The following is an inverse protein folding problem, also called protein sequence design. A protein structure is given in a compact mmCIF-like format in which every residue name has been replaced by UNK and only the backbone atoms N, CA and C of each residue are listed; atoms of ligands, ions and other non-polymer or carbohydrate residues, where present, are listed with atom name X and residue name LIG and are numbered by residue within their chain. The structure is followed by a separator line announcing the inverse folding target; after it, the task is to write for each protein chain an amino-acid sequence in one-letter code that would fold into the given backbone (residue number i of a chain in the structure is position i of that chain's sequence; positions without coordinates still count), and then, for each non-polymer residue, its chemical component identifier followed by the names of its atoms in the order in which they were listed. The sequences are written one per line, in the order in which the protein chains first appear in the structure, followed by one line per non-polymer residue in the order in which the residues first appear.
data_IF_028752280113
#
_entry.id   IF_028752280113
#
_cell.length_a   1.000
_cell.length_b   1.000
_cell.length_c   1.000
_cell.angle_alpha   90.00
_cell.angle_beta   90.00
_cell.angle_gamma   90.00
#
_symmetry.space_group_name_H-M   'P 1'
#
loop_
_entity.id
_entity.type
_entity.pdbx_description
1 polymer ?
#
# COMPACT_ATOMS: atom_id res chain seq x y z
N UNK A 1 -10.08 -24.89 2.01
CA UNK A 1 -9.01 -24.27 3.24
C UNK A 1 -9.59 -23.66 4.32
N UNK A 2 -8.92 -23.27 5.38
CA UNK A 2 -9.30 -22.93 6.50
C UNK A 2 -9.76 -21.45 6.64
N UNK A 3 -11.39 -21.17 6.72
CA UNK A 3 -11.64 -19.39 7.31
C UNK A 3 -10.74 -19.28 8.66
N UNK A 4 -10.43 -20.22 9.69
CA UNK A 4 -9.68 -19.12 10.36
C UNK A 4 -8.53 -18.95 10.27
N UNK A 5 -7.58 -19.65 9.17
CA UNK A 5 -6.26 -19.30 8.80
C UNK A 5 -5.96 -17.88 8.14
N UNK A 6 -7.31 -17.22 7.64
CA UNK A 6 -7.65 -16.25 6.93
C UNK A 6 -7.74 -15.09 8.22
N UNK A 7 -8.82 -15.48 9.28
CA UNK A 7 -9.89 -14.72 10.00
C UNK A 7 -8.06 -14.11 10.85
N UNK A 8 -6.99 -15.05 11.57
CA UNK A 8 -6.02 -14.96 12.14
C UNK A 8 -5.40 -14.09 11.65
N UNK A 9 -5.53 -14.21 9.91
CA UNK A 9 -4.12 -12.85 9.57
C UNK A 9 -4.70 -11.89 9.31
N UNK A 10 -6.08 -11.47 9.04
CA UNK A 10 -6.82 -10.17 9.17
C UNK A 10 -6.69 -9.85 10.84
N UNK A 11 -7.23 -10.35 11.75
CA UNK A 11 -7.29 -10.05 13.29
C UNK A 11 -5.60 -9.71 13.63
N UNK A 12 -5.15 -10.54 13.02
CA UNK A 12 -3.49 -10.05 13.67
C UNK A 12 -2.83 -8.79 13.15
N UNK A 13 -3.35 -8.36 11.49
CA UNK A 13 -2.73 -7.35 11.17
C UNK A 13 -3.36 -5.88 11.63
N UNK A 14 -5.14 -6.44 11.68
CA UNK A 14 -4.82 -4.96 12.88
C UNK A 14 -4.69 -4.59 14.08
N UNK A 15 -3.66 -5.50 14.80
CA UNK A 15 -3.46 -4.96 15.40
C UNK A 15 -2.51 -3.61 16.03
N UNK A 16 -2.83 -3.20 16.73
CA UNK A 16 -2.16 -1.64 17.59
C UNK A 16 -0.67 -2.11 17.74
N UNK A 17 -0.37 -3.06 18.20
CA UNK A 17 1.37 -3.88 18.13
C UNK A 17 1.77 -3.74 16.64
N UNK A 18 3.11 -2.93 16.55
CA UNK A 18 3.58 -2.90 15.33
C UNK A 18 4.44 -4.46 15.37
N UNK A 19 4.68 -4.72 16.36
CA UNK A 19 5.98 -6.29 16.28
C UNK A 19 4.73 -7.66 15.92
N UNK A 20 3.34 -7.37 16.24
CA UNK A 20 2.20 -8.31 15.74
C UNK A 20 2.36 -7.94 14.53
N UNK A 21 2.54 -7.37 13.84
CA UNK A 21 1.57 -7.34 12.40
C UNK A 21 2.89 -7.44 11.75
N UNK A 22 4.11 -7.34 11.74
CA UNK A 22 4.80 -7.62 11.27
C UNK A 22 5.57 -8.78 11.61
N UNK A 23 5.04 -9.78 12.62
CA UNK A 23 5.07 -11.17 12.80
C UNK A 23 4.17 -11.82 11.71
N UNK A 24 2.98 -11.31 11.81
CA UNK A 24 1.85 -11.69 11.26
C UNK A 24 2.02 -11.96 9.43
N UNK A 25 2.67 -10.71 8.98
CA UNK A 25 2.99 -10.73 7.38
C UNK A 25 4.17 -11.35 6.93
N UNK A 26 5.04 -11.78 8.07
CA UNK A 26 6.24 -13.44 7.74
C UNK A 26 5.34 -14.51 7.88
N UNK A 27 4.29 -14.64 8.66
CA UNK A 27 3.08 -15.84 8.49
C UNK A 27 2.51 -16.31 7.26
N UNK A 28 1.77 -14.99 7.12
CA UNK A 28 1.57 -15.03 5.72
C UNK A 28 2.17 -15.20 4.68
N UNK A 29 3.37 -14.47 4.70
CA UNK A 29 4.07 -14.37 3.43
C UNK A 29 4.46 -16.03 2.95
N UNK A 30 4.66 -16.86 4.25
CA UNK A 30 5.10 -18.29 4.27
C UNK A 30 3.55 -19.26 4.01
N UNK A 31 2.61 -18.91 4.77
CA UNK A 31 1.19 -19.45 3.86
C UNK A 31 1.01 -19.42 2.78
N UNK A 32 0.99 -18.18 1.74
CA UNK A 32 1.41 -17.99 0.35
C UNK A 32 2.30 -18.84 -0.15
N UNK A 33 3.43 -18.90 -0.34
CA UNK A 33 3.95 -19.59 -0.69
C UNK A 33 3.94 -21.03 -0.58
N UNK A 34 3.75 -21.42 0.88
CA UNK A 34 3.68 -22.92 0.88
C UNK A 34 2.42 -23.48 0.83
N UNK A 35 1.54 -23.21 1.94
CA UNK A 35 0.34 -24.04 2.10
C UNK A 35 -0.11 -23.71 1.04
N UNK A 36 -0.52 -22.39 0.50
CA UNK A 36 -1.44 -21.64 -0.82
C UNK A 36 -1.19 -22.15 -2.51
N UNK A 37 0.29 -22.82 -2.12
CA UNK A 37 0.97 -23.28 -3.81
C UNK A 37 0.72 -24.50 -3.64
N UNK A 38 0.10 -25.55 -2.71
CA UNK A 38 -0.74 -27.23 -2.66
C UNK A 38 -2.14 -26.91 -3.05
N UNK A 39 -2.72 -25.80 -2.54
CA UNK A 39 -3.91 -25.56 -2.94
C UNK A 39 -4.41 -25.98 -4.45
N UNK A 40 -5.65 -25.54 -4.49
CA UNK A 40 -6.56 -26.15 -5.70
C UNK A 40 -6.77 -24.11 -6.17
N UNK A 41 -6.52 -24.08 -7.72
CA UNK A 41 -6.68 -22.55 -8.14
C UNK A 41 -8.50 -21.97 -7.40
N UNK A 42 -9.21 -23.14 -7.21
CA UNK A 42 -10.62 -22.33 -7.08
C UNK A 42 -10.20 -22.32 -5.51
N UNK A 43 -9.75 -23.37 -4.60
CA UNK A 43 -9.42 -22.75 -3.52
C UNK A 43 -8.70 -21.38 -3.12
N UNK A 44 -7.49 -21.08 -3.86
CA UNK A 44 -6.65 -20.19 -4.21
C UNK A 44 -7.52 -18.49 -4.27
N UNK A 45 -8.14 -18.96 -5.44
CA UNK A 45 -9.00 -17.96 -5.44
C UNK A 45 -10.49 -17.37 -4.71
N UNK A 46 -10.55 -18.10 -3.72
CA UNK A 46 -11.57 -18.16 -3.16
C UNK A 46 -11.35 -17.45 -1.86
N UNK A 47 -9.63 -17.78 -1.24
CA UNK A 47 -9.06 -17.29 0.04
C UNK A 47 -8.16 -15.82 -0.65
N UNK A 48 -8.03 -15.62 -1.56
CA UNK A 48 -7.52 -14.54 -1.95
C UNK A 48 -9.08 -13.37 -2.62
N UNK A 49 -9.94 -13.89 -3.10
CA UNK A 49 -10.91 -12.73 -3.08
C UNK A 49 -11.24 -11.95 -1.43
N UNK A 50 -11.71 -13.04 -0.78
CA UNK A 50 -12.08 -12.84 0.47
C UNK A 50 -10.88 -12.09 1.64
N UNK A 51 -9.62 -12.57 1.09
CA UNK A 51 -8.79 -11.35 1.57
C UNK A 51 -8.57 -10.15 1.47
N UNK A 52 -8.66 -9.96 -0.26
CA UNK A 52 -8.56 -8.77 -0.81
C UNK A 52 -9.83 -7.82 -0.59
N UNK A 53 -11.07 -8.71 -0.12
CA UNK A 53 -12.09 -7.50 0.54
C UNK A 53 -11.08 -7.37 1.56
N UNK A 54 -11.46 -7.72 3.12
CA UNK A 54 -10.58 -7.46 3.96
C UNK A 54 -9.51 -6.64 4.18
N UNK A 55 -8.73 -6.47 3.01
CA UNK A 55 -7.61 -5.70 2.77
C UNK A 55 -8.35 -4.16 2.10
N UNK A 56 -9.59 -3.80 0.91
CA UNK A 56 -9.69 -2.88 1.03
C UNK A 56 -10.64 -2.41 1.83
N UNK A 57 -11.32 -3.06 3.11
CA UNK A 57 -11.73 -2.37 3.95
C UNK A 57 -10.75 -1.63 5.15
N UNK A 58 -10.02 -2.53 5.42
CA UNK A 58 -8.73 -1.84 6.47
C UNK A 58 -8.06 -0.35 5.87
N UNK A 59 -8.42 -0.49 4.38
CA UNK A 59 -7.44 0.85 4.01
C UNK A 59 -8.30 1.62 3.44
N UNK A 60 -9.93 1.34 2.87
CA UNK A 60 -10.85 2.40 2.80
C UNK A 60 -11.97 2.65 3.80
N UNK A 61 -12.61 2.15 4.52
CA UNK A 61 -13.00 2.06 5.13
C UNK A 61 -13.24 2.57 6.61
N UNK A 62 -12.27 2.00 7.06
CA UNK A 62 -11.44 2.31 8.36
C UNK A 62 -10.96 3.37 8.85
N UNK A 63 -11.02 4.42 9.64
CA UNK A 63 -10.05 5.64 10.01
C UNK A 63 -8.99 4.92 11.19
N UNK A 64 -9.05 3.49 11.79
CA UNK A 64 -7.51 3.49 12.33
C UNK A 64 -6.52 3.62 11.08
N UNK A 65 -5.45 4.22 12.01
CA UNK A 65 -3.96 4.20 11.66
C UNK A 65 -3.73 2.70 11.60
N UNK A 66 -3.67 1.62 12.51
CA UNK A 66 -3.13 0.76 12.63
C UNK A 66 -3.89 -0.46 11.50
N UNK A 67 -4.96 -0.67 11.01
CA UNK A 67 -5.64 -1.03 10.30
C UNK A 67 -5.13 -0.61 8.93
N UNK A 68 -4.60 0.52 8.39
CA UNK A 68 -4.04 0.87 7.66
C UNK A 68 -3.22 0.58 7.01
N UNK A 69 -1.74 0.90 8.53
CA UNK A 69 -0.95 0.01 8.47
C UNK A 69 -0.62 -1.57 8.41
N UNK A 70 -1.69 -2.08 8.62
CA UNK A 70 -1.64 -3.92 8.72
C UNK A 70 -2.17 -3.90 7.05
N UNK A 71 -3.42 -3.34 6.93
CA UNK A 71 -3.53 -3.39 4.85
C UNK A 71 -2.23 -3.26 3.96
N UNK A 72 -1.61 -2.04 4.21
CA UNK A 72 -0.25 -1.80 3.52
C UNK A 72 0.90 -2.58 3.41
N UNK A 73 1.29 -3.07 4.72
CA UNK A 73 1.86 -4.70 4.74
C UNK A 73 1.35 -5.53 4.38
N UNK A 74 0.14 -6.64 4.04
CA UNK A 74 -0.29 -7.27 2.97
C UNK A 74 -0.65 -7.10 1.76
N UNK A 75 -0.65 -5.75 1.44
CA UNK A 75 -0.42 -5.36 -0.01
C UNK A 75 1.23 -5.59 -0.46
N UNK A 76 2.26 -5.43 0.68
CA UNK A 76 3.42 -5.65 -0.30
C UNK A 76 3.79 -7.14 0.07
N UNK A 77 3.27 -7.43 1.21
CA UNK A 77 3.76 -9.00 1.35
C UNK A 77 2.56 -9.76 -0.34
N UNK A 78 1.85 -9.41 -0.51
CA UNK A 78 0.74 -10.03 -1.54
C UNK A 78 1.85 -9.33 -2.89
N UNK A 79 2.08 -8.47 -3.36
CA UNK A 79 2.97 -7.87 -4.39
C UNK A 79 4.04 -8.86 -4.98
N UNK A 80 5.09 -9.12 -3.47
CA UNK A 80 5.91 -10.48 -3.77
C UNK A 80 5.60 -11.78 -3.88
N UNK A 81 4.34 -11.88 -4.01
CA UNK A 81 3.97 -13.16 -4.09
C UNK A 81 3.52 -13.54 -4.82
N UNK A 82 3.97 -14.83 -5.73
CA UNK A 82 3.49 -15.52 -7.37
C UNK A 82 1.86 -16.11 -6.96
N UNK A 83 1.30 -15.54 -6.60
CA UNK A 83 -0.58 -15.99 -7.13
C UNK A 83 -1.09 -15.25 -7.56
N UNK A 84 -2.12 -15.77 -8.20
CA UNK A 84 -3.36 -15.39 -9.26
C UNK A 84 -2.57 -14.43 -10.42
N UNK A 85 -3.46 -13.79 -10.68
CA UNK A 85 -3.44 -12.87 -11.67
C UNK A 85 -2.57 -11.76 -11.25
N UNK A 86 -1.56 -11.65 -11.32
CA UNK A 86 -0.65 -10.26 -11.10
C UNK A 86 -0.86 -8.78 -11.61
N UNK A 87 -1.53 -9.27 -13.17
CA UNK A 87 -1.56 -8.09 -13.60
C UNK A 87 -2.82 -6.96 -13.24
N UNK A 88 -3.68 -7.75 -13.34
CA UNK A 88 -5.05 -7.20 -12.89
C UNK A 88 -5.02 -6.72 -11.12
N UNK A 89 -4.64 -7.33 -10.67
CA UNK A 89 -4.13 -7.51 -8.87
C UNK A 89 -2.91 -6.34 -8.47
N UNK A 90 -2.27 -6.12 -9.65
CA UNK A 90 -1.05 -4.79 -9.61
C UNK A 90 -2.06 -3.57 -9.35
N UNK A 91 -2.79 -3.39 -10.67
CA UNK A 91 -3.40 -2.47 -11.23
C UNK A 91 -4.81 -2.07 -9.75
N UNK A 92 -4.88 -2.60 -9.50
CA UNK A 92 -5.72 -3.05 -7.88
C UNK A 92 -5.20 -2.11 -6.97
N UNK A 93 -4.37 -2.67 -6.58
CA UNK A 93 -2.89 -2.29 -5.71
C UNK A 93 -2.86 -0.82 -5.50
N UNK A 94 -2.67 -0.43 -6.53
CA UNK A 94 -1.80 0.88 -7.22
C UNK A 94 -2.92 2.06 -7.14
N UNK A 95 -4.16 1.08 -7.05
CA UNK A 95 -5.38 2.28 -7.36
C UNK A 95 -5.84 2.83 -5.38
N UNK A 96 -5.26 1.36 -4.68
CA UNK A 96 -5.99 1.61 -3.26
C UNK A 96 -4.31 2.43 -2.58
N UNK A 97 -3.78 2.13 -2.91
CA UNK A 97 -2.04 2.66 -2.31
C UNK A 97 -2.40 4.33 -2.78
N UNK A 98 -2.47 4.74 -3.98
CA UNK A 98 -2.90 5.91 -4.56
C UNK A 98 -3.92 7.03 -4.23
N UNK A 99 -5.59 6.05 -3.53
CA UNK A 99 -6.41 6.72 -3.02
C UNK A 99 -5.75 6.96 -1.68
N UNK A 100 -5.08 6.53 -0.96
CA UNK A 100 -4.63 6.56 0.67
C UNK A 100 -3.78 7.78 0.68
N UNK A 101 -2.92 7.86 -0.35
CA UNK A 101 -1.83 9.06 -0.32
C UNK A 101 -2.31 10.69 0.05
N UNK A 102 -3.40 10.67 -0.03
CA UNK A 102 -4.59 11.74 0.94
C UNK A 102 -4.59 11.18 2.88
N UNK A 103 -3.41 11.47 3.13
CA UNK A 103 -3.38 10.75 4.60
C UNK A 103 -2.96 11.74 5.52
N UNK A 104 -3.37 12.16 6.91
CA UNK A 104 -2.66 12.98 7.67
C UNK A 104 -1.75 12.11 8.72
N UNK A 105 -1.61 10.89 8.56
CA UNK A 105 -0.64 10.12 9.71
C UNK A 105 1.20 9.96 8.69
N UNK A 106 2.17 10.06 9.49
CA UNK A 106 3.13 10.18 8.37
C UNK A 106 3.63 8.71 8.35
N UNK A 107 3.45 8.00 9.29
CA UNK A 107 3.46 6.56 9.21
C UNK A 107 3.01 5.69 8.15
N UNK A 108 1.64 6.02 8.26
CA UNK A 108 1.00 5.63 6.85
C UNK A 108 1.48 6.09 5.33
N UNK A 109 1.35 7.23 5.58
CA UNK A 109 2.48 7.97 4.57
C UNK A 109 3.37 7.40 3.55
N UNK A 110 4.66 7.13 4.77
CA UNK A 110 5.31 6.35 4.11
C UNK A 110 5.32 5.10 3.68
N UNK A 111 4.55 4.28 4.36
CA UNK A 111 4.17 2.69 4.49
C UNK A 111 3.77 2.94 2.60
N UNK A 112 2.92 3.80 2.37
CA UNK A 112 2.36 3.45 1.25
C UNK A 112 3.05 4.02 0.37
N UNK A 113 4.23 4.79 0.23
CA UNK A 113 5.30 5.18 -1.03
C UNK A 113 6.42 4.09 -0.92
N UNK A 114 6.67 3.30 0.52
CA UNK A 114 7.38 2.41 0.06
C UNK A 114 6.52 1.38 -0.95
N UNK A 115 5.05 1.08 -0.23
CA UNK A 115 4.77 -0.03 -1.27
C UNK A 115 4.19 0.03 -2.43
N UNK A 116 3.87 1.75 -2.87
CA UNK A 116 4.17 2.22 -4.69
C UNK A 116 5.39 1.56 -5.20
N UNK A 117 6.64 2.29 -4.38
CA UNK A 117 7.98 1.80 -4.71
C UNK A 117 8.06 0.17 -4.87
N UNK A 118 7.64 -0.24 -3.86
CA UNK A 118 8.15 -2.01 -4.55
C UNK A 118 7.14 -2.65 -5.33
N UNK A 119 5.64 -1.69 -5.80
CA UNK A 119 4.66 -1.92 -6.60
C UNK A 119 5.75 -2.16 -7.93
N UNK A 120 6.62 -0.56 -8.04
CA UNK A 120 7.39 0.06 -9.01
C UNK A 120 8.33 -1.23 -9.97
N UNK A 121 9.11 -1.61 -8.55
CA UNK A 121 9.99 -2.77 -8.84
C UNK A 121 9.87 -3.97 -9.53
N UNK A 122 8.36 -4.50 -8.80
CA UNK A 122 7.41 -5.70 -9.68
C UNK A 122 7.05 -5.66 -10.55
N UNK A 123 6.37 -4.68 -11.35
CA UNK A 123 5.40 -4.26 -12.05
C UNK A 123 5.90 -4.53 -13.16
N UNK A 124 7.36 -4.76 -13.44
CA UNK A 124 8.45 -5.94 -15.14
C UNK A 124 7.51 -4.55 -15.64
N UNK A 125 7.39 -4.73 -16.76
CA UNK A 125 7.23 -4.26 -18.46
C UNK A 125 6.73 -2.75 -18.49
N UNK A 126 5.56 -2.45 -17.46
CA UNK A 126 4.86 -1.22 -17.16
C UNK A 126 5.30 -0.71 -15.96
N UNK A 127 6.49 -0.80 -15.44
CA UNK A 127 6.96 0.03 -14.41
C UNK A 127 7.28 1.40 -14.61
N UNK A 128 7.99 1.79 -16.14
CA UNK A 128 8.04 3.31 -16.30
C UNK A 128 6.59 3.94 -16.55
N UNK A 129 5.57 3.30 -16.97
CA UNK A 129 4.34 4.15 -17.33
C UNK A 129 3.71 4.57 -15.47
N UNK A 130 3.84 3.16 -14.89
CA UNK A 130 3.51 3.07 -14.05
C UNK A 130 4.01 4.66 -12.66
N UNK A 131 5.39 4.52 -12.82
CA UNK A 131 6.51 5.81 -12.22
C UNK A 131 5.86 6.47 -12.83
N UNK A 132 5.94 7.06 -14.51
CA UNK A 132 5.79 8.33 -15.04
C UNK A 132 4.15 8.87 -14.85
N UNK A 133 3.40 7.86 -13.82
CA UNK A 133 1.78 8.43 -14.03
C UNK A 133 1.99 9.01 -12.34
N UNK A 134 2.75 8.31 -11.49
CA UNK A 134 3.01 8.81 -10.19
C UNK A 134 3.75 10.18 -9.96
N UNK A 135 4.82 10.15 -10.88
CA UNK A 135 5.33 11.11 -10.47
C UNK A 135 5.03 12.44 -11.10
N UNK A 136 4.31 12.58 -11.96
CA UNK A 136 3.14 13.45 -12.83
C UNK A 136 2.38 13.78 -11.67
N UNK A 137 1.71 12.94 -11.23
CA UNK A 137 0.72 13.45 -10.21
C UNK A 137 1.29 13.90 -8.78
N UNK A 138 2.30 13.65 -8.40
CA UNK A 138 3.11 14.29 -7.35
C UNK A 138 3.30 15.51 -7.51
N UNK A 139 3.40 15.95 -8.73
CA UNK A 139 3.85 17.41 -9.67
C UNK A 139 2.36 18.28 -9.54
N UNK A 140 1.65 17.58 -10.07
CA UNK A 140 0.57 18.60 -10.08
C UNK A 140 -0.26 18.53 -8.36
N UNK A 141 0.28 17.72 -7.40
CA UNK A 141 -0.62 18.47 -5.91
C UNK A 141 0.91 19.22 -5.45
N UNK A 142 1.98 19.43 -5.53
CA UNK A 142 2.82 20.48 -5.61
C UNK A 142 2.12 21.64 -6.09
N UNK A 143 2.12 21.94 -7.16
CA UNK A 143 1.58 22.95 -7.96
C UNK A 143 0.30 23.12 -7.34
N UNK A 144 -0.75 23.05 -6.53
CA UNK A 144 -2.36 23.08 -6.33
C UNK A 144 -1.86 23.68 -5.33
N UNK A 145 -0.87 23.07 -4.32
CA UNK A 145 -0.42 23.56 -2.96
C UNK A 145 0.24 25.08 -2.83
N UNK A 146 0.76 25.33 -4.00
CA UNK A 146 1.08 27.03 -4.41
C UNK A 146 0.41 27.95 -4.37
N UNK A 147 -0.68 27.12 -5.30
CA UNK A 147 -1.69 28.28 -5.97
C UNK A 147 -2.73 28.61 -3.94
N UNK A 148 -3.02 27.40 -3.86
CA UNK A 148 -3.41 27.60 -2.21
C UNK A 148 -3.26 28.37 -0.86
N UNK A 149 -1.60 28.24 -1.52
CA UNK A 149 -0.86 29.11 -0.26
C UNK A 149 -0.57 30.31 -0.38
N UNK A 150 -0.82 30.92 -1.83
CA UNK A 150 -0.76 32.18 -2.60
C UNK A 150 -2.20 33.00 -2.10
N UNK A 151 -3.37 31.95 -1.77
CA UNK A 151 -4.42 32.64 -1.51
C UNK A 151 -4.77 32.72 0.36
N UNK A 152 -4.10 31.98 0.90
CA UNK A 152 -4.54 31.93 2.01
C UNK A 152 -3.12 32.61 2.95
N UNK A 153 -2.85 33.41 2.55
CA UNK A 153 -1.89 34.68 3.17
C UNK A 153 -2.66 36.20 4.03
N UNK A 154 -4.37 35.48 4.55
CA UNK A 154 -5.24 36.27 5.23
C UNK A 154 -5.85 35.70 6.02
N UNK A 155 -5.55 34.25 6.52
CA UNK A 155 -6.64 33.36 7.74
C UNK A 155 -6.18 32.26 8.12
N UNK A 156 -6.04 32.09 9.06
CA UNK A 156 -5.19 30.98 10.16
C UNK A 156 -5.35 29.22 9.77
N UNK A 157 -4.08 29.23 10.48
CA UNK A 157 -3.53 27.58 10.03
C UNK A 157 -4.95 26.36 9.86
N UNK A 158 -4.54 25.92 8.72
CA UNK A 158 -4.99 24.83 8.60
C UNK A 158 -4.86 23.62 7.39
N UNK A 159 -4.13 22.87 6.61
CA UNK A 159 -3.93 21.71 5.98
C UNK A 159 -3.07 22.08 4.67
N UNK A 160 -1.37 22.25 5.25
CA UNK A 160 -0.58 21.98 4.36
C UNK A 160 -0.05 20.59 4.89
N UNK A 161 0.56 19.50 4.45
CA UNK A 161 0.93 18.69 4.68
C UNK A 161 2.43 18.38 4.63
N UNK A 162 3.46 19.33 4.71
CA UNK A 162 4.44 19.16 4.75
C UNK A 162 5.37 17.99 4.59
N UNK A 163 4.75 17.03 5.14
CA UNK A 163 5.87 15.53 4.77
C UNK A 163 5.26 14.92 3.67
N UNK A 164 4.52 15.16 2.84
CA UNK A 164 4.04 15.10 1.38
C UNK A 164 5.30 15.57 0.30
N UNK A 165 5.76 16.55 0.72
CA UNK A 165 6.87 16.80 0.03
C UNK A 165 8.22 16.35 -0.03
N UNK A 166 8.77 16.35 1.35
CA UNK A 166 9.75 15.42 2.51
C UNK A 166 9.70 13.70 1.47
N UNK A 167 8.64 13.30 1.09
CA UNK A 167 8.30 11.67 0.76
C UNK A 167 8.90 11.69 -0.75
N UNK A 168 7.97 12.29 -1.13
CA UNK A 168 8.42 12.40 -2.86
C UNK A 168 9.81 12.56 -3.37
N UNK A 169 10.03 13.12 -2.62
CA UNK A 169 11.94 13.36 -2.50
C UNK A 169 12.55 12.25 -2.10
N UNK A 170 12.33 11.67 -0.59
CA UNK A 170 12.47 10.46 -0.60
C UNK A 170 12.32 8.40 -1.41
N UNK A 171 11.22 9.21 -2.01
CA UNK A 171 10.52 8.02 -2.37
C UNK A 171 11.27 8.24 -3.93
N UNK A 172 11.97 9.27 -4.80
CA UNK A 172 12.53 9.18 -6.03
C UNK A 172 14.30 8.89 -5.35
N UNK A 173 14.26 9.03 -4.03
CA UNK A 173 16.20 9.21 -4.04
C UNK A 173 16.23 7.19 -3.29
N UNK A 174 15.04 6.90 -2.85
CA UNK A 174 15.18 5.24 -2.81
C UNK A 174 14.93 4.43 -4.26
N UNK A 175 14.41 4.66 -5.22
CA UNK A 175 14.14 4.16 -6.45
C UNK A 175 15.15 4.47 -7.47
N UNK A 176 15.59 5.63 -6.87
CA UNK A 176 17.28 5.82 -7.91
C UNK A 176 18.54 5.19 -7.24
N UNK A 177 18.65 4.85 -5.56
CA UNK A 177 19.39 4.08 -4.83
C UNK A 177 19.46 2.81 -5.32
N UNK A 178 18.41 2.10 -6.02
CA UNK A 178 18.29 0.64 -6.02
C UNK A 178 18.31 0.06 -7.51
N UNK A 179 18.66 1.46 -8.56
CA UNK A 179 18.42 0.86 -9.71
C UNK A 179 20.03 1.73 -10.70
N UNK A 180 21.00 1.68 -9.80
CA UNK A 180 22.34 1.85 -9.83
C UNK A 180 22.94 0.80 -9.11
#
# INVERSE_FOLDING_TARGET
MSTAALLHFVTNLKSRHESVRLKTVKELSLYVKNELREATPDEINSFLDEFYHHIFEMVKFNNDVNEKKGGILAIMCLIGADVGDTTSRFGRFANYLRKLLPCNDVGVMELVAKAMGYLAMVYGSKASEYVQFEVKRAFEWLQDDKADAQLHHGQEESHSNPLLCELVDYTVEQVCKQTM
#
